data_IF_802535936336
#
_entry.id   IF_802535936336
#
_cell.length_a   1.000
_cell.length_b   1.000
_cell.length_c   1.000
_cell.angle_alpha   90.00
_cell.angle_beta   90.00
_cell.angle_gamma   90.00
#
_symmetry.space_group_name_H-M   'P 1'
#
loop_
_entity.id
_entity.type
_entity.pdbx_description
1 polymer ?
#
# COMPACT_ATOMS: atom_id res chain seq x y z
N UNK A 1 19.25 -2.04 20.59
CA UNK A 1 17.92 -2.06 19.92
C UNK A 1 17.73 -1.59 18.55
N UNK A 2 17.27 -2.82 17.68
CA UNK A 2 17.19 -2.47 16.21
C UNK A 2 15.62 -1.28 16.07
N UNK A 3 15.84 -0.08 15.42
CA UNK A 3 14.84 0.43 15.65
C UNK A 3 13.73 -0.31 13.93
N UNK A 4 13.04 -0.81 14.46
CA UNK A 4 12.16 -1.41 13.01
C UNK A 4 11.29 -0.06 12.47
N UNK A 5 11.75 0.24 11.11
CA UNK A 5 11.02 0.92 10.41
C UNK A 5 9.60 0.84 10.89
N UNK A 6 8.98 2.02 10.84
CA UNK A 6 7.01 1.82 10.66
C UNK A 6 6.86 1.60 9.58
N UNK A 7 6.06 0.26 9.70
CA UNK A 7 5.58 -0.12 8.25
C UNK A 7 4.27 0.96 8.10
N UNK A 8 4.66 1.20 6.75
CA UNK A 8 3.03 1.97 5.97
C UNK A 8 2.25 1.45 5.52
N UNK A 9 0.80 1.41 5.44
CA UNK A 9 -0.38 0.66 4.93
C UNK A 9 -1.01 1.37 4.32
N UNK A 10 -0.71 1.65 2.46
CA UNK A 10 -1.61 2.34 2.21
C UNK A 10 -3.06 1.33 1.20
N UNK A 11 -4.05 2.11 1.50
CA UNK A 11 -4.98 1.34 0.56
C UNK A 11 -5.99 2.23 -0.37
N UNK A 12 -6.74 1.82 -1.43
CA UNK A 12 -7.52 2.67 -1.83
C UNK A 12 -9.02 1.84 -1.94
N UNK A 13 -9.80 2.68 -1.07
CA UNK A 13 -11.13 2.32 -0.86
C UNK A 13 -12.39 3.02 -1.86
N UNK A 14 -12.79 1.83 -2.68
CA UNK A 14 -14.42 2.12 -3.31
C UNK A 14 -15.59 2.30 -2.30
N UNK A 15 -15.70 3.26 -2.10
CA UNK A 15 -17.24 4.15 -1.05
C UNK A 15 -18.70 3.49 -1.99
N UNK A 16 -18.54 3.19 -3.61
CA UNK A 16 -20.05 2.94 -4.08
C UNK A 16 -19.92 1.42 -4.17
N UNK A 17 -18.85 0.69 -4.00
CA UNK A 17 -18.76 -0.82 -4.47
C UNK A 17 -18.55 -1.52 -2.94
N UNK A 18 -17.99 -0.90 -1.83
CA UNK A 18 -17.68 -1.24 -0.15
C UNK A 18 -16.06 -2.30 -0.67
N UNK A 19 -15.39 -2.18 -1.76
CA UNK A 19 -14.25 -2.62 -2.31
C UNK A 19 -12.83 -2.22 -1.79
N UNK A 20 -12.24 -2.96 -1.51
CA UNK A 20 -10.55 -1.97 -1.68
C UNK A 20 -9.87 -2.44 -2.92
N UNK A 21 -9.74 -1.78 -3.37
CA UNK A 21 -9.00 -1.41 -5.28
C UNK A 21 -7.67 -1.62 -5.50
N UNK A 22 -6.71 -1.18 -4.19
CA UNK A 22 -5.59 -1.19 -4.13
C UNK A 22 -5.03 -1.12 -2.84
N UNK A 23 -3.91 -2.36 -2.62
CA UNK A 23 -3.93 -2.22 -0.79
C UNK A 23 -2.10 -2.68 -1.29
N UNK A 24 -1.46 -1.37 -0.47
CA UNK A 24 -0.23 -1.43 -0.47
C UNK A 24 0.89 -2.04 0.50
N UNK A 25 1.59 -2.44 0.68
CA UNK A 25 2.71 -2.31 2.38
C UNK A 25 3.89 -1.69 2.03
N UNK A 26 4.61 -1.03 2.85
CA UNK A 26 5.71 -0.24 2.55
C UNK A 26 6.24 -0.68 4.37
N UNK A 27 7.36 -1.55 4.36
CA UNK A 27 8.47 -1.89 5.06
C UNK A 27 9.33 -0.57 5.40
N UNK A 28 9.59 0.32 4.81
CA UNK A 28 10.68 1.27 4.78
C UNK A 28 12.13 0.87 4.50
N UNK A 29 12.02 -0.02 4.51
CA UNK A 29 13.55 -0.48 4.80
C UNK A 29 13.77 -1.03 2.68
N UNK A 30 14.31 -0.14 2.02
CA UNK A 30 14.17 -0.14 0.12
C UNK A 30 16.16 -1.30 0.04
N UNK A 31 16.43 -1.63 1.25
CA UNK A 31 17.73 -2.08 1.60
C UNK A 31 17.36 -3.86 1.74
N UNK A 32 16.21 -4.35 2.50
CA UNK A 32 15.92 -5.30 2.29
C UNK A 32 15.29 -6.34 0.89
N UNK A 33 15.88 -7.16 1.14
CA UNK A 33 15.64 -8.23 0.18
C UNK A 33 14.24 -8.44 -0.05
N UNK A 34 14.01 -8.80 -1.21
CA UNK A 34 12.57 -9.01 -1.79
C UNK A 34 11.93 -10.12 -1.03
N UNK A 35 12.51 -11.39 -0.90
CA UNK A 35 11.85 -12.13 0.16
C UNK A 35 11.15 -11.33 1.46
N UNK A 36 12.16 -10.66 2.20
CA UNK A 36 11.66 -9.80 3.17
C UNK A 36 10.71 -9.31 3.11
N UNK A 37 10.54 -8.54 2.35
CA UNK A 37 8.84 -7.85 1.70
C UNK A 37 7.66 -8.90 1.28
N UNK A 38 7.98 -9.72 0.86
CA UNK A 38 7.01 -10.32 0.34
C UNK A 38 6.28 -11.31 1.77
N UNK A 39 7.31 -11.54 2.12
CA UNK A 39 6.94 -12.18 3.88
C UNK A 39 6.39 -11.26 4.76
N UNK A 40 6.22 -10.03 4.90
CA UNK A 40 5.75 -8.89 5.38
C UNK A 40 4.45 -8.92 4.75
N UNK A 41 4.45 -8.22 3.63
CA UNK A 41 2.79 -8.67 2.76
C UNK A 41 2.22 -9.70 2.89
N UNK A 42 2.51 -11.32 3.30
CA UNK A 42 2.09 -11.99 3.09
C UNK A 42 1.45 -12.30 4.89
N UNK A 43 2.40 -11.91 5.86
CA UNK A 43 1.73 -11.87 7.11
C UNK A 43 0.56 -10.86 7.35
N UNK A 44 0.88 -9.11 6.44
CA UNK A 44 -0.35 -8.52 7.19
C UNK A 44 -1.27 -8.81 6.04
N UNK A 45 -1.73 -9.13 5.18
CA UNK A 45 -2.56 -9.83 4.31
C UNK A 45 -3.36 -10.60 4.88
N UNK A 46 -3.09 -11.50 5.55
CA UNK A 46 -2.89 -13.08 5.58
C UNK A 46 -3.70 -12.52 7.24
N UNK A 47 -3.67 -11.19 8.02
CA UNK A 47 -4.14 -10.69 8.64
C UNK A 47 -5.15 -10.14 8.85
N UNK A 48 -5.49 -9.82 8.00
CA UNK A 48 -6.70 -8.72 7.68
C UNK A 48 -7.55 -9.30 6.23
N UNK A 49 -7.19 -10.42 5.83
CA UNK A 49 -7.85 -10.94 4.89
C UNK A 49 -8.57 -12.72 5.20
N UNK A 50 -9.41 -13.37 5.15
CA UNK A 50 -9.69 -14.81 5.12
C UNK A 50 -8.63 -16.11 3.90
N UNK A 51 -8.27 -14.98 2.65
CA UNK A 51 -7.77 -15.74 2.17
C UNK A 51 -7.05 -14.22 0.52
N UNK A 52 -5.91 -13.90 0.95
CA UNK A 52 -5.43 -12.77 0.20
C UNK A 52 -5.02 -13.33 -1.39
N UNK A 53 -5.07 -12.46 -1.77
CA UNK A 53 -4.51 -12.97 -3.31
C UNK A 53 -3.54 -11.82 -3.48
N UNK A 54 -2.10 -12.09 -3.54
CA UNK A 54 -1.06 -11.27 -3.22
C UNK A 54 -0.64 -11.50 -4.42
N UNK A 55 -0.12 -10.28 -5.27
CA UNK A 55 0.82 -9.56 -6.35
C UNK A 55 1.70 -8.85 -5.56
N UNK A 56 2.81 -8.96 -6.81
CA UNK A 56 4.24 -7.90 -6.21
C UNK A 56 3.51 -6.54 -7.02
N UNK A 57 3.53 -5.77 -6.62
CA UNK A 57 3.51 -4.42 -7.05
C UNK A 57 3.74 -4.04 -7.86
N UNK A 58 5.11 -4.68 -8.58
CA UNK A 58 6.44 -3.50 -9.63
C UNK A 58 6.75 -2.38 -9.17
N UNK A 59 7.15 -2.10 -10.22
CA UNK A 59 7.41 -0.74 -9.97
C UNK A 59 6.44 0.36 -10.14
N UNK A 60 5.27 -0.05 -10.02
CA UNK A 60 4.07 0.95 -10.16
C UNK A 60 4.07 2.17 -8.96
N UNK A 61 5.01 2.70 -9.90
CA UNK A 61 5.59 3.98 -8.90
C UNK A 61 4.65 4.57 -8.55
N UNK A 62 3.98 4.50 -7.47
CA UNK A 62 3.18 5.21 -6.15
C UNK A 62 3.27 6.43 -7.45
N UNK A 63 2.43 7.47 -8.05
CA UNK A 63 2.65 8.71 -7.98
C UNK A 63 2.09 9.13 -6.40
N UNK A 64 3.47 9.83 -5.99
CA UNK A 64 3.16 10.29 -4.85
C UNK A 64 1.48 11.19 -4.90
N UNK A 65 0.59 10.98 -4.28
CA UNK A 65 -0.47 11.85 -4.32
C UNK A 65 0.05 12.86 -2.83
N UNK A 66 0.92 13.95 -2.86
CA UNK A 66 0.74 14.84 -1.71
C UNK A 66 0.19 13.92 -0.76
N UNK A 67 0.51 13.95 0.65
CA UNK A 67 -0.75 13.76 1.58
C UNK A 67 -1.15 15.17 1.58
N UNK A 68 -0.84 16.23 1.41
CA UNK A 68 -1.78 17.62 1.78
C UNK A 68 -2.24 17.97 0.08
N UNK A 69 -2.71 17.29 -0.91
CA UNK A 69 -4.10 17.10 -1.88
C UNK A 69 -5.15 17.51 -1.22
N UNK A 70 -5.70 18.66 -1.36
CA UNK A 70 -7.25 18.88 -1.19
C UNK A 70 -7.76 18.61 -1.98
N UNK A 71 -8.96 17.65 -1.65
CA UNK A 71 -10.25 17.31 -2.37
C UNK A 71 -10.67 17.98 -3.87
N UNK A 72 -10.26 18.77 -4.10
CA UNK A 72 -10.06 20.10 -4.96
C UNK A 72 -9.34 19.72 -6.50
N UNK A 73 -8.27 19.97 -5.68
CA UNK A 73 -6.78 18.93 -6.76
C UNK A 73 -6.93 17.83 -6.97
N UNK A 74 -7.52 16.82 -6.14
CA UNK A 74 -7.76 15.77 -7.18
C UNK A 74 -9.05 15.10 -8.17
N UNK A 75 -9.85 16.59 -7.91
CA UNK A 75 -11.17 16.60 -8.60
C UNK A 75 -10.79 17.25 -10.03
N UNK A 76 -9.83 17.95 -10.22
CA UNK A 76 -9.13 18.57 -11.64
C UNK A 76 -7.90 17.50 -11.96
N UNK A 77 -7.60 16.47 -11.80
CA UNK A 77 -7.04 15.49 -12.30
C UNK A 77 -7.55 14.33 -12.98
N UNK A 78 -8.90 14.14 -12.88
CA UNK A 78 -9.99 12.77 -13.24
C UNK A 78 -10.47 13.78 -14.88
N UNK A 79 -10.25 14.57 -15.11
CA UNK A 79 -10.80 15.20 -16.17
C UNK A 79 -9.47 15.30 -17.39
#
# INVERSE_FOLDING_TARGET
>A
MSTRNPITIRFRFNQATGQIEQFLIDDGDRTAPEAYHNQMAQAIAGRLFRRPQIADAGLEAIAEVPANLTTEELRQREQ
#
